data_IF_957819497676
#
_entry.id   IF_957819497676
#
_cell.length_a   1.000
_cell.length_b   1.000
_cell.length_c   1.000
_cell.angle_alpha   90.00
_cell.angle_beta   90.00
_cell.angle_gamma   90.00
#
_symmetry.space_group_name_H-M   'P 1'
#
loop_
_entity.id
_entity.type
_entity.pdbx_description
1 polymer ?
#
# COMPACT_ATOMS: atom_id res chain seq x y z
N UNK A 1 -14.16 26.97 -24.84
CA UNK A 1 -13.15 27.37 -23.75
C UNK A 1 -12.45 25.68 -24.03
N UNK A 2 -11.07 25.88 -24.02
CA UNK A 2 -10.44 24.23 -23.85
C UNK A 2 -10.49 23.63 -22.31
N UNK A 3 -10.19 22.31 -22.63
CA UNK A 3 -9.85 21.79 -21.43
C UNK A 3 -8.66 21.90 -21.11
N UNK A 4 -8.27 21.88 -20.10
CA UNK A 4 -6.78 22.60 -19.08
C UNK A 4 -6.05 21.20 -19.70
N UNK A 5 -4.98 21.73 -20.38
CA UNK A 5 -3.83 20.36 -20.83
C UNK A 5 -3.41 19.98 -19.45
N UNK A 6 -3.83 18.98 -18.71
CA UNK A 6 -3.32 18.36 -17.95
C UNK A 6 -2.31 17.69 -18.03
N UNK A 7 -1.24 18.17 -17.71
CA UNK A 7 0.31 17.92 -17.88
C UNK A 7 0.24 16.28 -17.27
N UNK A 8 0.35 15.68 -18.05
CA UNK A 8 0.47 14.02 -17.89
C UNK A 8 1.55 14.07 -17.73
N UNK A 9 2.17 13.80 -16.43
CA UNK A 9 3.60 13.20 -15.19
C UNK A 9 4.09 12.00 -15.93
N UNK A 10 5.24 12.44 -16.94
CA UNK A 10 6.06 11.60 -17.75
C UNK A 10 7.32 11.38 -17.40
N UNK A 11 8.01 10.80 -16.49
CA UNK A 11 9.35 10.27 -15.84
C UNK A 11 10.20 9.27 -17.02
N UNK A 12 11.30 9.04 -17.14
CA UNK A 12 12.13 8.14 -18.32
C UNK A 12 13.57 7.88 -17.71
N UNK A 13 14.09 7.16 -17.08
CA UNK A 13 15.34 6.88 -16.78
C UNK A 13 15.82 5.80 -17.82
N UNK A 14 17.48 5.85 -17.50
CA UNK A 14 18.01 4.66 -17.86
C UNK A 14 18.58 4.11 -16.83
N UNK A 15 18.33 4.46 -15.59
CA UNK A 15 18.68 3.70 -14.53
C UNK A 15 18.01 3.63 -13.14
N UNK A 16 17.96 3.32 -12.36
CA UNK A 16 16.58 2.69 -11.39
C UNK A 16 17.24 4.06 -10.37
N UNK A 17 18.50 4.47 -10.35
CA UNK A 17 19.02 5.95 -9.42
C UNK A 17 18.19 6.97 -10.08
N UNK A 18 18.57 7.08 -11.65
CA UNK A 18 17.86 8.06 -12.52
C UNK A 18 16.65 8.77 -11.75
N UNK A 19 16.06 7.35 -11.84
CA UNK A 19 14.35 7.04 -11.58
C UNK A 19 13.98 8.09 -10.44
N UNK A 20 14.75 7.35 -9.19
CA UNK A 20 14.57 7.78 -7.89
C UNK A 20 15.00 9.08 -8.01
N UNK A 21 15.56 9.85 -8.60
CA UNK A 21 15.65 11.50 -8.51
C UNK A 21 14.90 12.07 -9.08
N UNK A 22 14.33 11.54 -9.81
CA UNK A 22 13.19 12.48 -11.23
C UNK A 22 11.71 12.13 -10.77
N UNK A 23 11.44 11.05 -9.44
CA UNK A 23 10.32 11.20 -9.09
C UNK A 23 9.98 11.75 -8.14
N UNK A 24 11.57 12.74 -7.04
CA UNK A 24 12.02 13.70 -5.77
C UNK A 24 11.81 12.44 -5.19
N UNK A 25 12.29 11.57 -4.69
CA UNK A 25 12.21 10.59 -3.42
C UNK A 25 13.37 10.34 -2.90
N UNK A 26 14.37 11.00 -2.70
CA UNK A 26 15.43 10.90 -2.27
C UNK A 26 14.89 11.78 -0.10
N UNK A 27 14.87 10.55 0.57
CA UNK A 27 14.89 10.79 2.26
C UNK A 27 13.37 11.11 3.03
N UNK A 28 12.92 10.71 2.05
CA UNK A 28 11.45 10.51 2.66
C UNK A 28 11.25 9.52 3.63
N UNK A 29 10.97 10.07 5.07
CA UNK A 29 11.16 9.21 6.13
C UNK A 29 9.72 8.05 5.76
N UNK A 30 9.19 7.15 5.90
CA UNK A 30 7.88 6.54 5.93
C UNK A 30 6.83 6.61 7.35
N UNK A 31 7.84 7.07 8.30
CA UNK A 31 6.46 7.74 9.34
C UNK A 31 6.18 9.21 8.71
N UNK A 32 6.43 9.75 8.00
CA UNK A 32 5.97 10.92 7.29
C UNK A 32 5.37 10.70 5.83
N UNK A 33 4.98 9.36 5.18
CA UNK A 33 4.38 9.06 4.28
C UNK A 33 3.05 8.88 4.25
N UNK A 34 2.45 8.70 5.36
CA UNK A 34 1.05 9.13 6.07
C UNK A 34 0.26 10.15 5.98
N UNK A 35 1.46 11.16 6.67
CA UNK A 35 1.37 12.69 5.84
C UNK A 35 1.47 13.10 4.58
N UNK A 36 1.23 12.43 3.78
CA UNK A 36 1.75 13.30 2.36
C UNK A 36 0.47 13.06 1.78
N UNK A 37 -0.06 14.05 0.85
CA UNK A 37 -1.00 14.36 0.17
C UNK A 37 -1.39 13.05 -0.83
N UNK A 38 -2.72 12.84 -1.62
CA UNK A 38 -2.84 11.45 -2.30
C UNK A 38 -1.47 11.07 -2.97
N UNK A 39 -1.21 12.06 -3.92
CA UNK A 39 -0.48 12.28 -5.19
C UNK A 39 1.14 11.58 -4.78
N UNK A 40 1.25 12.48 -3.92
CA UNK A 40 2.92 12.84 -3.12
C UNK A 40 2.66 11.53 -2.22
N UNK A 41 2.16 10.48 -2.05
CA UNK A 41 1.96 9.45 -1.42
C UNK A 41 2.03 8.51 -2.85
N UNK A 42 1.28 8.77 -3.91
CA UNK A 42 1.38 7.31 -4.77
C UNK A 42 2.63 7.48 -5.65
N UNK A 43 3.46 8.66 -5.50
CA UNK A 43 4.70 9.13 -6.02
C UNK A 43 5.80 8.34 -4.95
N UNK A 44 5.40 8.32 -3.65
CA UNK A 44 6.33 7.93 -2.69
C UNK A 44 6.17 5.85 -2.69
N UNK A 45 5.16 5.87 -2.87
CA UNK A 45 4.60 3.97 -2.61
C UNK A 45 5.53 3.58 -4.51
N UNK A 46 5.07 4.24 -5.27
CA UNK A 46 5.85 3.87 -6.58
C UNK A 46 7.09 3.77 -6.87
N UNK A 47 7.79 4.76 -6.24
CA UNK A 47 9.56 4.68 -6.01
C UNK A 47 10.29 3.81 -4.63
N UNK A 48 9.77 3.40 -3.93
CA UNK A 48 9.81 2.71 -2.72
C UNK A 48 9.80 0.59 -3.21
N UNK A 49 8.87 0.69 -4.11
CA UNK A 49 8.31 -0.17 -5.04
C UNK A 49 9.14 -0.72 -6.53
N UNK A 50 9.69 0.87 -6.89
CA UNK A 50 10.53 0.45 -7.87
C UNK A 50 12.46 0.49 -7.42
N UNK A 51 12.49 0.72 -6.17
CA UNK A 51 13.62 0.39 -5.61
C UNK A 51 13.88 -1.04 -5.27
N UNK A 52 12.87 -1.52 -4.56
CA UNK A 52 13.29 -2.92 -3.98
C UNK A 52 13.11 -3.94 -5.07
N UNK A 53 12.12 -4.03 -5.89
CA UNK A 53 12.07 -4.56 -7.41
C UNK A 53 12.66 -4.01 -8.59
N UNK A 54 14.40 -3.13 -8.67
CA UNK A 54 14.95 -2.77 -9.50
C UNK A 54 15.56 -4.09 -10.31
N UNK A 55 15.93 -4.97 -9.44
CA UNK A 55 16.07 -6.66 -10.27
C UNK A 55 15.35 -7.01 -11.35
N UNK A 56 14.11 -6.68 -11.56
CA UNK A 56 12.85 -7.43 -12.11
C UNK A 56 12.34 -6.14 -13.20
N UNK A 57 12.99 -5.17 -13.41
CA UNK A 57 13.05 -4.30 -14.31
C UNK A 57 13.57 -3.94 -15.65
N UNK A 58 13.28 -3.56 -16.61
CA UNK A 58 13.74 -3.33 -17.55
C UNK A 58 14.05 -1.59 -17.81
N UNK A 59 15.51 -1.49 -18.45
CA UNK A 59 15.32 0.15 -18.78
C UNK A 59 16.11 0.12 -20.15
N UNK A 60 16.02 1.16 -20.86
CA UNK A 60 15.07 2.44 -20.23
C UNK A 60 13.77 2.44 -19.80
N UNK A 61 13.41 2.75 -18.44
CA UNK A 61 11.90 2.47 -18.22
C UNK A 61 11.10 3.74 -17.93
N UNK A 62 10.02 4.01 -18.66
CA UNK A 62 8.72 4.65 -18.56
C UNK A 62 8.08 4.70 -17.74
N UNK A 63 7.95 5.63 -16.93
CA UNK A 63 6.25 5.63 -16.44
C UNK A 63 5.81 6.99 -16.00
N UNK A 64 4.34 6.60 -16.61
CA UNK A 64 3.30 7.91 -16.92
C UNK A 64 2.30 7.64 -15.17
N UNK A 65 1.94 8.46 -15.31
CA UNK A 65 0.57 9.06 -14.66
C UNK A 65 -0.76 8.35 -14.92
N UNK A 66 -1.13 7.85 -14.91
CA UNK A 66 -2.45 7.37 -15.43
C UNK A 66 -3.49 7.18 -14.31
N UNK A 67 -5.25 7.87 -15.14
CA UNK A 67 -5.95 7.68 -14.40
C UNK A 67 -6.17 6.03 -13.48
N UNK A 68 -6.43 4.83 -14.10
CA UNK A 68 -6.53 3.94 -13.69
C UNK A 68 -6.03 2.62 -14.74
N UNK A 69 -4.86 2.24 -14.25
CA UNK A 69 -3.94 2.18 -13.21
C UNK A 69 -3.56 3.72 -12.70
N UNK A 70 -3.34 3.63 -11.47
CA UNK A 70 -2.49 5.26 -11.15
C UNK A 70 -0.89 5.46 -12.06
N UNK A 71 -0.39 4.44 -11.98
CA UNK A 71 0.75 4.80 -13.14
C UNK A 71 0.73 3.42 -14.35
N UNK A 72 1.30 3.48 -15.75
CA UNK A 72 1.39 2.87 -16.13
C UNK A 72 3.45 3.01 -16.50
N UNK A 73 3.55 1.93 -16.95
CA UNK A 73 5.26 2.05 -16.97
C UNK A 73 5.46 0.95 -17.87
N UNK A 74 6.45 1.40 -18.72
CA UNK A 74 6.89 0.95 -19.58
C UNK A 74 7.98 0.39 -20.03
N UNK A 75 8.81 -0.38 -20.62
CA UNK A 75 10.09 -0.73 -21.08
C UNK A 75 10.26 -2.01 -22.72
N UNK A 76 11.33 -1.66 -23.21
CA UNK A 76 11.41 -3.09 -24.55
C UNK A 76 10.92 -4.36 -23.64
N UNK A 77 9.93 -4.73 -24.00
CA UNK A 77 9.31 -6.29 -23.88
C UNK A 77 8.57 -6.01 -22.28
N UNK A 78 8.21 -5.20 -21.63
CA UNK A 78 7.73 -4.82 -20.59
C UNK A 78 6.70 -3.78 -20.65
N UNK A 79 5.49 -4.23 -20.05
CA UNK A 79 4.26 -3.06 -19.66
C UNK A 79 3.94 -3.60 -18.32
N UNK A 80 3.78 -2.48 -17.27
CA UNK A 80 3.30 -2.86 -15.95
C UNK A 80 1.81 -1.86 -15.69
N UNK A 81 1.06 -2.17 -15.35
CA UNK A 81 0.29 -1.61 -14.45
C UNK A 81 -0.09 -1.36 -13.24
N UNK A 82 0.25 -0.18 -12.39
CA UNK A 82 0.58 -0.60 -11.14
C UNK A 82 -0.44 0.59 -10.42
N UNK A 83 -1.19 -0.11 -9.72
CA UNK A 83 -2.81 0.84 -8.89
C UNK A 83 -2.38 0.82 -7.46
N UNK A 84 -2.06 1.90 -6.38
CA UNK A 84 -1.82 2.11 -5.66
C UNK A 84 -3.51 2.22 -4.56
N UNK A 85 -2.81 1.88 -2.76
CA UNK A 85 -3.83 2.37 -2.02
C UNK A 85 -3.31 2.01 -0.35
N UNK A 86 -3.82 3.34 -0.23
CA UNK A 86 -3.28 3.40 1.14
C UNK A 86 -4.30 2.57 2.60
N UNK A 87 -4.04 1.80 3.24
CA UNK A 87 -4.84 0.61 3.75
C UNK A 87 -4.37 1.31 4.98
N UNK A 88 -5.96 2.02 5.73
CA UNK A 88 -6.05 2.92 6.52
C UNK A 88 -7.73 2.46 7.11
N UNK A 89 -8.60 2.76 7.81
CA UNK A 89 -9.39 3.35 8.19
C UNK A 89 -9.94 5.46 7.92
N UNK A 90 -11.60 4.66 7.11
CA UNK A 90 -11.37 6.04 6.49
C UNK A 90 -11.84 7.32 7.66
N UNK A 91 -12.11 6.87 9.02
CA UNK A 91 -12.49 8.31 9.87
C UNK A 91 -11.40 8.23 10.07
N UNK A 92 -10.28 7.54 10.05
CA UNK A 92 -8.89 7.89 10.71
C UNK A 92 -7.91 8.94 9.37
N UNK A 93 -8.42 8.88 8.09
CA UNK A 93 -8.00 9.62 7.10
C UNK A 93 -8.39 10.90 7.17
N UNK A 94 -10.15 10.88 7.55
CA UNK A 94 -10.67 12.48 8.07
C UNK A 94 -9.79 13.33 8.59
N UNK A 95 -9.65 12.41 10.14
CA UNK A 95 -8.99 12.62 10.81
C UNK A 95 -7.71 13.65 10.92
N UNK A 96 -7.15 12.67 9.89
CA UNK A 96 -5.52 12.92 9.82
C UNK A 96 -5.77 14.15 8.50
N UNK A 97 -6.65 14.10 7.88
CA UNK A 97 -6.73 15.44 7.18
C UNK A 97 -6.90 16.67 8.23
N UNK A 98 -7.75 16.71 8.91
CA UNK A 98 -8.18 17.53 10.05
C UNK A 98 -6.92 18.09 10.93
N UNK A 99 -6.30 16.64 10.77
CA UNK A 99 -5.15 17.75 12.06
C UNK A 99 -3.84 18.18 11.81
N UNK A 100 -3.49 17.64 9.81
CA UNK A 100 -2.80 18.80 8.95
C UNK A 100 -2.22 19.68 9.52
N UNK A 101 -3.58 20.47 9.78
CA UNK A 101 -3.70 21.95 10.06
C UNK A 101 -3.04 22.30 11.58
N UNK A 102 -3.38 21.35 12.35
CA UNK A 102 -3.09 21.90 13.46
C UNK A 102 -1.71 21.20 14.17
N UNK A 103 -1.13 19.91 13.78
CA UNK A 103 -0.32 19.13 13.97
C UNK A 103 0.52 18.65 12.93
N UNK A 104 1.98 18.98 13.25
CA UNK A 104 3.22 18.61 12.72
C UNK A 104 3.28 17.32 12.54
N UNK A 105 2.16 16.20 12.51
CA UNK A 105 1.97 15.06 12.08
C UNK A 105 2.46 13.59 13.34
N UNK A 106 2.78 14.72 14.56
CA UNK A 106 3.91 13.66 15.49
C UNK A 106 2.39 13.18 16.03
N UNK A 107 1.46 13.60 16.12
CA UNK A 107 0.35 12.68 17.19
C UNK A 107 -0.80 11.75 16.20
N UNK A 108 -0.53 10.03 16.38
CA UNK A 108 -1.43 9.77 15.86
C UNK A 108 -2.97 9.35 16.75
N UNK A 109 -3.76 9.84 16.35
CA UNK A 109 -5.09 9.90 16.46
C UNK A 109 -5.58 8.50 17.01
N UNK A 110 -5.65 7.70 18.78
CA UNK A 110 -6.00 7.51 18.81
C UNK A 110 -7.95 6.79 19.01
N UNK A 111 -8.77 6.13 18.40
CA UNK A 111 -9.94 6.18 18.29
C UNK A 111 -10.45 5.47 19.31
N UNK A 112 -11.17 6.79 20.10
CA UNK A 112 -12.57 6.01 21.06
C UNK A 112 -13.31 5.77 20.63
N UNK A 113 -13.90 4.82 21.42
CA UNK A 113 -15.83 4.55 21.12
C UNK A 113 -16.56 5.12 21.21
N UNK A 114 -17.57 5.90 20.43
CA UNK A 114 -18.64 6.54 21.05
C UNK A 114 -18.86 7.89 21.39
N UNK A 115 -17.95 8.69 20.12
CA UNK A 115 -17.85 9.90 20.08
C UNK A 115 -18.48 10.57 18.85
N UNK A 116 -18.29 9.78 17.71
CA UNK A 116 -18.92 10.31 16.62
C UNK A 116 -19.97 9.90 15.63
N UNK A 117 -20.62 10.69 14.97
CA UNK A 117 -21.72 10.04 14.06
C UNK A 117 -21.02 9.13 12.66
N UNK A 118 -21.05 8.20 12.94
CA UNK A 118 -20.30 7.41 11.85
C UNK A 118 -21.02 7.11 10.79
N UNK A 119 -19.81 6.75 9.24
CA UNK A 119 -20.55 6.03 8.21
C UNK A 119 -20.17 4.02 8.71
N UNK A 120 -21.87 3.75 8.48
CA UNK A 120 -21.64 2.34 8.83
C UNK A 120 -21.17 1.33 7.81
N UNK A 121 -21.07 1.64 6.61
CA UNK A 121 -20.69 0.67 5.47
C UNK A 121 -19.79 -0.69 5.73
N UNK A 122 -19.10 -0.17 6.53
CA UNK A 122 -17.95 -0.98 6.41
C UNK A 122 -18.02 -2.17 8.01
N UNK A 123 -17.97 -3.66 7.66
CA UNK A 123 -18.24 -4.71 8.41
C UNK A 123 -17.48 -4.96 9.05
N UNK A 124 -16.34 -4.88 8.82
CA UNK A 124 -14.79 -4.63 10.16
C UNK A 124 -14.80 -3.43 10.69
N UNK A 125 -15.20 -1.90 10.57
CA UNK A 125 -15.60 -0.68 10.80
C UNK A 125 -16.55 -1.13 12.25
N UNK A 126 -17.53 -1.89 11.44
CA UNK A 126 -19.05 -2.10 12.58
C UNK A 126 -18.38 -3.18 13.89
N UNK A 127 -17.48 -4.23 13.71
CA UNK A 127 -16.93 -5.27 14.73
C UNK A 127 -15.75 -4.58 15.70
N UNK A 128 -14.92 -3.64 14.95
CA UNK A 128 -13.45 -3.11 15.50
C UNK A 128 -14.66 -1.75 16.67
N UNK A 129 -15.23 -1.41 16.43
CA UNK A 129 -15.95 0.13 17.03
C UNK A 129 -17.14 -0.27 18.03
N UNK A 130 -17.70 -1.89 17.70
CA UNK A 130 -18.36 -2.80 18.42
C UNK A 130 -18.74 -2.26 20.39
N UNK A 131 -19.80 -1.81 20.95
CA UNK A 131 -19.61 -1.36 21.96
C UNK A 131 -19.26 -2.34 23.39
N UNK A 132 -18.06 -2.83 23.01
CA UNK A 132 -16.96 -3.71 23.79
C UNK A 132 -15.92 -2.80 23.81
N UNK A 133 -15.51 -1.58 24.10
CA UNK A 133 -14.23 -0.95 24.24
C UNK A 133 -13.09 -1.36 23.82
N UNK A 134 -12.92 -1.84 23.00
CA UNK A 134 -11.29 -2.85 22.40
C UNK A 134 -10.51 -1.73 21.44
N UNK A 135 -9.50 -1.64 21.95
CA UNK A 135 -8.72 -1.35 20.78
C UNK A 135 -8.33 -2.40 19.68
N UNK A 136 -8.10 -1.99 18.50
CA UNK A 136 -7.94 -3.49 17.83
C UNK A 136 -6.46 -3.81 18.42
N UNK A 137 -7.05 -5.48 18.30
CA UNK A 137 -5.36 -6.11 18.80
C UNK A 137 -5.52 -6.12 20.77
N UNK A 138 -6.52 -5.51 21.76
CA UNK A 138 -6.62 -5.51 22.98
C UNK A 138 -7.55 -6.03 23.22
N UNK A 139 -8.78 -6.75 22.57
CA UNK A 139 -9.92 -7.36 23.25
C UNK A 139 -9.61 -8.89 23.14
N UNK A 140 -8.38 -9.47 23.41
CA UNK A 140 -7.80 -10.65 23.21
C UNK A 140 -8.28 -11.46 21.65
N UNK A 141 -8.34 -10.13 20.87
CA UNK A 141 -8.01 -10.83 19.39
C UNK A 141 -6.47 -10.57 18.80
N UNK A 142 -6.46 -11.74 18.20
CA UNK A 142 -4.97 -11.73 17.68
C UNK A 142 -5.29 -10.81 16.32
N UNK A 143 -4.24 -9.96 16.73
CA UNK A 143 -3.83 -8.54 15.84
C UNK A 143 -3.14 -9.40 14.92
N UNK A 144 -2.42 -10.45 14.47
CA UNK A 144 -2.11 -10.84 13.33
C UNK A 144 -2.98 -11.01 12.36
N UNK A 145 -4.21 -12.35 13.12
CA UNK A 145 -5.31 -12.51 12.24
C UNK A 145 -6.30 -10.98 12.12
N UNK A 146 -6.52 -10.20 12.67
CA UNK A 146 -6.77 -9.02 11.83
C UNK A 146 -6.17 -8.34 11.33
N UNK A 147 -4.71 -8.23 11.01
CA UNK A 147 -3.38 -7.87 9.61
C UNK A 147 -4.03 -8.56 8.59
N UNK A 148 -4.10 -9.56 8.50
CA UNK A 148 -4.48 -10.48 7.37
C UNK A 148 -5.78 -10.31 6.91
N UNK A 149 -7.17 -10.47 7.74
CA UNK A 149 -8.32 -9.75 6.97
C UNK A 149 -7.90 -8.54 6.79
N UNK A 150 -7.46 -7.64 6.77
CA UNK A 150 -8.11 -6.07 6.55
C UNK A 150 -6.79 -6.37 5.22
N UNK A 151 -5.76 -6.71 5.16
CA UNK A 151 -4.82 -6.97 3.99
C UNK A 151 -5.79 -7.80 2.67
N UNK A 152 -6.12 -8.78 2.64
CA UNK A 152 -7.28 -9.96 1.92
C UNK A 152 -8.36 -8.69 1.28
N UNK A 153 -8.84 -7.88 2.90
CA UNK A 153 -9.86 -7.14 2.19
C UNK A 153 -9.70 -5.60 1.38
N UNK A 154 -8.37 -5.28 1.35
CA UNK A 154 -7.99 -4.63 0.62
C UNK A 154 -7.31 -4.94 -1.04
N UNK A 155 -7.04 -5.81 -0.74
CA UNK A 155 -6.65 -7.01 -2.33
C UNK A 155 -8.12 -7.16 -2.76
N UNK A 156 -9.32 -7.50 -2.04
CA UNK A 156 -10.37 -8.06 -2.69
C UNK A 156 -10.98 -6.46 -3.28
N UNK A 157 -10.89 -5.86 -2.16
CA UNK A 157 -11.45 -4.26 -2.94
C UNK A 157 -10.93 -3.79 -4.37
N UNK A 158 -9.85 -4.12 -4.09
CA UNK A 158 -9.21 -3.48 -5.53
C UNK A 158 -9.27 -4.49 -7.11
N UNK A 159 -9.81 -6.10 -6.31
CA UNK A 159 -9.86 -6.46 -7.48
C UNK A 159 -11.01 -6.02 -8.20
N UNK A 160 -11.98 -5.63 -7.66
CA UNK A 160 -13.45 -5.30 -8.08
C UNK A 160 -12.95 -3.96 -9.01
N UNK A 161 -12.17 -3.46 -8.65
CA UNK A 161 -11.56 -1.89 -9.50
C UNK A 161 -10.77 -2.35 -10.73
N UNK A 162 -9.99 -3.43 -10.81
CA UNK A 162 -9.02 -3.69 -12.12
C UNK A 162 -10.52 -4.20 -13.16
N UNK A 163 -11.64 -4.78 -12.31
CA UNK A 163 -12.59 -5.26 -13.53
C UNK A 163 -13.68 -3.69 -13.90
N UNK A 164 -13.40 -2.94 -13.68
CA UNK A 164 -14.00 -1.94 -13.96
C UNK A 164 -13.97 -1.46 -15.74
N UNK A 165 -15.05 -0.60 -15.84
CA UNK A 165 -14.51 -0.36 -17.10
C UNK A 165 -13.96 1.12 -17.27
N UNK A 166 -12.76 1.11 -18.32
CA UNK A 166 -11.64 2.38 -18.39
C UNK A 166 -10.73 1.92 -17.46
N UNK A 167 -10.07 0.67 -17.11
CA UNK A 167 -9.16 0.04 -16.25
C UNK A 167 -8.15 -0.47 -17.38
N UNK A 168 -7.15 0.00 -17.97
CA UNK A 168 -6.13 -0.11 -18.88
C UNK A 168 -5.41 -1.46 -17.92
N UNK A 169 -6.10 -2.59 -17.96
CA UNK A 169 -4.39 -3.89 -18.31
C UNK A 169 -3.71 -4.08 -18.50
N UNK A 170 -2.99 -4.34 -18.00
CA UNK A 170 -1.16 -4.44 -18.58
C UNK A 170 -0.88 -6.37 -18.43
N UNK A 171 -0.48 -6.68 -19.34
CA UNK A 171 0.21 -8.33 -18.96
C UNK A 171 0.54 -8.60 -17.37
N UNK A 172 1.32 -7.50 -16.82
CA UNK A 172 1.48 -7.16 -15.29
C UNK A 172 0.96 -6.72 -14.98
N UNK A 173 0.34 -6.13 -14.37
CA UNK A 173 -0.71 -5.60 -13.07
C UNK A 173 -0.05 -5.96 -11.33
N UNK A 174 0.11 -4.53 -11.10
CA UNK A 174 0.98 -4.49 -9.26
C UNK A 174 -0.16 -3.66 -8.54
N UNK A 175 -0.48 -4.47 -7.48
CA UNK A 175 -1.13 -3.15 -6.52
C UNK A 175 0.06 -3.16 -5.32
N UNK A 176 -0.10 -2.00 -4.77
CA UNK A 176 0.63 -1.13 -3.96
C UNK A 176 -0.13 -1.24 -2.87
N UNK A 177 0.16 -1.67 -1.41
CA UNK A 177 -0.78 -1.19 -0.57
C UNK A 177 0.35 -0.50 0.29
N UNK A 178 0.23 0.71 0.59
CA UNK A 178 0.38 1.01 2.03
C UNK A 178 -0.08 1.16 3.24
N UNK A 179 0.71 -0.02 3.92
CA UNK A 179 0.04 -0.28 5.47
C UNK A 179 0.33 0.43 6.34
N UNK A 180 -0.38 1.59 6.55
CA UNK A 180 -1.33 2.75 7.43
C UNK A 180 -2.26 1.80 8.47
N UNK A 181 -2.26 0.98 8.61
CA UNK A 181 -3.45 0.99 9.71
C UNK A 181 -3.20 0.82 11.11
N UNK A 182 -4.28 1.08 12.35
CA UNK A 182 -3.46 1.56 13.53
C UNK A 182 -3.64 0.46 14.29
N UNK A 183 -3.05 -0.82 13.72
CA UNK A 183 -2.88 -1.84 14.51
C UNK A 183 -1.76 -1.87 15.58
N UNK A 184 -1.56 -1.97 17.11
CA UNK A 184 -0.55 -2.17 17.67
C UNK A 184 0.19 -2.74 16.79
N UNK A 185 1.55 -1.95 17.13
CA UNK A 185 2.33 -2.34 16.01
C UNK A 185 3.02 -3.64 16.26
N UNK A 186 2.07 -4.56 15.56
CA UNK A 186 3.18 -6.36 14.76
C UNK A 186 4.68 -5.31 14.48
N UNK A 187 5.40 -5.69 15.27
CA UNK A 187 6.94 -4.54 15.28
C UNK A 187 6.65 -5.29 14.09
N UNK A 188 7.27 -4.42 12.73
CA UNK A 188 8.08 -5.06 11.39
C UNK A 188 9.37 -5.37 12.03
N UNK A 189 9.94 -6.57 11.88
CA UNK A 189 10.86 -7.09 12.57
C UNK A 189 12.26 -6.05 11.90
N UNK A 190 12.85 -5.84 13.02
CA UNK A 190 14.80 -4.48 12.84
C UNK A 190 15.18 -5.82 12.07
N UNK A 191 16.06 -4.96 11.96
CA UNK A 191 17.43 -5.65 10.74
C UNK A 191 17.94 -6.62 12.12
N UNK A 192 17.71 -7.75 12.06
CA UNK A 192 18.82 -8.61 12.94
C UNK A 192 17.92 -8.97 14.24
N UNK A 193 16.47 -9.37 13.71
CA UNK A 193 15.12 -10.17 14.72
C UNK A 193 15.14 -10.97 13.83
N UNK A 194 15.94 -12.47 14.22
CA UNK A 194 15.67 -13.73 13.19
C UNK A 194 14.10 -14.48 13.82
N UNK A 195 13.60 -14.11 15.01
CA UNK A 195 12.36 -14.78 15.53
C UNK A 195 11.77 -13.56 14.89
N UNK A 196 11.53 -12.30 15.09
CA UNK A 196 10.64 -11.58 14.60
C UNK A 196 10.68 -11.93 13.24
N UNK A 197 11.47 -11.72 12.14
CA UNK A 197 11.59 -11.94 10.99
C UNK A 197 10.76 -13.75 10.25
N UNK A 198 11.27 -14.23 11.57
CA UNK A 198 10.53 -15.86 10.87
C UNK A 198 9.21 -15.78 11.12
N UNK A 199 8.36 -14.83 12.12
CA UNK A 199 7.45 -14.72 12.35
C UNK A 199 6.92 -14.12 11.42
N UNK A 200 7.26 -12.98 11.00
CA UNK A 200 6.55 -12.13 9.42
C UNK A 200 6.12 -13.00 8.25
N UNK A 201 7.43 -13.79 8.30
CA UNK A 201 7.62 -14.61 6.94
C UNK A 201 6.27 -15.91 6.68
N UNK A 202 5.74 -16.02 8.12
CA UNK A 202 4.95 -17.07 8.69
C UNK A 202 3.00 -16.34 7.94
N UNK A 203 3.50 -15.37 8.93
CA UNK A 203 2.12 -14.43 8.37
C UNK A 203 2.28 -14.28 6.57
N UNK A 204 3.28 -13.70 6.09
CA UNK A 204 3.21 -13.65 4.73
C UNK A 204 3.13 -14.72 4.18
N UNK A 205 3.61 -16.30 4.32
CA UNK A 205 2.80 -17.28 3.84
C UNK A 205 1.75 -17.52 3.79
N UNK A 206 1.08 -17.23 5.17
CA UNK A 206 -0.51 -17.93 5.30
C UNK A 206 -1.01 -16.25 4.39
N UNK A 207 -0.71 -15.34 4.20
CA UNK A 207 -1.39 -14.52 3.46
C UNK A 207 -1.55 -14.76 2.07
N UNK A 208 -0.39 -15.27 1.42
CA UNK A 208 0.26 -14.84 -0.12
C UNK A 208 -0.70 -16.61 -0.24
N UNK A 209 -1.22 -17.98 0.69
CA UNK A 209 -1.69 -18.73 0.25
C UNK A 209 -3.36 -18.48 0.46
N UNK A 210 -3.55 -17.28 1.27
CA UNK A 210 -4.99 -17.27 0.86
C UNK A 210 -5.42 -16.24 -0.29
N UNK A 211 -4.51 -15.39 -0.40
CA UNK A 211 -4.80 -14.59 -1.65
C UNK A 211 -4.81 -15.30 -2.74
N UNK A 212 -3.55 -16.42 -2.70
CA UNK A 212 -3.73 -17.78 -4.13
C UNK A 212 -4.78 -18.77 -3.43
N UNK A 213 -5.32 -18.59 -3.44
CA UNK A 213 -6.78 -19.17 -2.71
C UNK A 213 -8.07 -18.72 -3.56
N UNK A 214 -7.76 -17.25 -2.97
CA UNK A 214 -9.04 -16.22 -3.22
C UNK A 214 -8.81 -15.88 -5.25
N UNK A 215 -8.04 -16.42 -5.50
CA UNK A 215 -7.30 -16.28 -7.20
C UNK A 215 -7.10 -14.41 -7.24
N UNK A 216 -6.31 -14.07 -6.69
CA UNK A 216 -6.08 -12.53 -6.41
C UNK A 216 -4.62 -12.67 -7.52
N UNK A 217 -4.01 -13.29 -7.92
CA UNK A 217 -2.73 -12.95 -8.97
C UNK A 217 -3.55 -13.62 -10.45
N UNK A 218 -4.51 -13.64 -10.42
CA UNK A 218 -5.00 -13.70 -12.01
C UNK A 218 -5.15 -12.41 -12.57
N UNK A 219 -5.54 -11.22 -10.97
CA UNK A 219 -5.75 -10.02 -11.77
C UNK A 219 -4.65 -8.74 -11.17
N UNK A 220 -3.92 -9.39 -9.91
CA UNK A 220 -2.68 -8.95 -9.38
C UNK A 220 -1.26 -9.70 -9.66
N UNK A 221 -0.55 -9.78 -10.82
CA UNK A 221 0.02 -10.57 -10.91
C UNK A 221 1.18 -10.50 -9.62
N UNK A 222 1.27 -8.99 -8.55
CA UNK A 222 2.09 -8.90 -7.84
C UNK A 222 0.99 -8.12 -6.78
N UNK A 223 1.26 -8.40 -5.20
CA UNK A 223 0.45 -7.76 -4.72
C UNK A 223 2.00 -6.97 -3.50
N UNK A 224 2.24 -5.66 -3.22
CA UNK A 224 3.12 -5.16 -2.70
C UNK A 224 2.79 -4.55 -1.21
N UNK A 225 2.72 -4.87 0.00
CA UNK A 225 2.80 -4.44 0.95
C UNK A 225 3.98 -3.55 1.59
N UNK A 226 3.81 -2.22 1.25
CA UNK A 226 4.82 -1.24 1.68
C UNK A 226 4.26 -0.67 3.35
N UNK A 227 6.03 -1.39 3.82
CA UNK A 227 6.10 -0.68 5.74
C UNK A 227 6.92 0.36 5.92
N UNK A 228 7.20 0.86 7.01
CA UNK A 228 8.12 1.89 6.97
C UNK A 228 9.96 1.38 7.07
N UNK A 229 9.75 0.14 6.97
CA UNK A 229 11.20 -0.26 6.72
C UNK A 229 11.32 -1.52 5.75
N UNK A 230 10.34 -2.06 5.24
CA UNK A 230 10.09 -3.01 4.98
C UNK A 230 8.84 -2.68 3.44
N UNK A 231 9.53 -3.79 2.31
CA UNK A 231 8.14 -4.15 1.08
C UNK A 231 8.41 -5.83 0.75
N UNK A 232 7.15 -5.93 1.28
CA UNK A 232 6.57 -7.26 1.15
C UNK A 232 6.27 -7.87 -0.27
N UNK A 233 6.63 -8.13 -1.19
CA UNK A 233 6.09 -8.63 -2.62
C UNK A 233 5.66 -10.26 -2.27
N UNK A 234 4.20 -10.09 -2.31
CA UNK A 234 3.42 -11.66 -3.08
C UNK A 234 3.72 -11.55 -4.08
N UNK A 235 3.55 -12.81 -5.23
CA UNK A 235 3.07 -12.97 -6.62
C UNK A 235 3.04 -14.91 -6.58
N UNK A 236 2.36 -15.06 -7.88
CA UNK A 236 2.88 -16.44 -8.09
C UNK A 236 3.65 -17.63 -7.66
N UNK A 237 4.53 -17.20 -7.80
CA UNK A 237 6.40 -17.54 -6.82
C UNK A 237 6.22 -17.46 -5.55
N UNK A 238 5.12 -17.10 -4.52
CA UNK A 238 5.66 -16.80 -3.04
C UNK A 238 6.07 -15.17 -2.99
N UNK A 239 6.10 -15.02 -1.68
CA UNK A 239 6.10 -14.31 -0.70
C UNK A 239 8.08 -14.03 -0.51
N UNK A 240 7.92 -12.62 -0.62
CA UNK A 240 9.46 -12.30 -0.20
C UNK A 240 9.76 -11.18 0.67
N UNK A 241 10.40 -10.46 1.43
CA UNK A 241 10.35 -10.12 2.02
C UNK A 241 11.84 -9.10 1.33
N UNK A 242 11.89 -7.54 1.25
CA UNK A 242 12.74 -6.79 0.76
C UNK A 242 13.53 -5.63 1.45
N UNK A 243 14.21 -5.16 2.29
CA UNK A 243 14.49 -3.99 3.43
C UNK A 243 14.43 -2.91 2.38
N UNK A 244 14.01 -2.05 2.87
CA UNK A 244 13.85 -0.61 2.33
C UNK A 244 15.55 -0.35 2.44
N UNK A 245 16.24 0.17 1.57
CA UNK A 245 17.06 0.82 0.86
C UNK A 245 17.47 2.38 1.26
#
# INVERSE_FOLDING_TARGET
MGKPITTELSWRADTPTALQAQLGLEGLPAGQAALLDKKSRERWLIAVWLTAFADQLRYPLRVHSSERPDFLLSAPGLAVGVECMEVVPEELKRLQTQLRDINSGWLRPVLAPGEHDWDWSNPLLQRLLAAKGGRPGFNGEDPAALWLAVMRWAVAKKREVISREGFARQPRNVLLLHDNWPLPALPCAGPGDDAEQQRWQGLLDQLHAQLLADGAFVDWQQVAIVQAGWVWGLGMAGARGLPRV
#
